data_IF_178396617018
#
_entry.id   IF_178396617018
#
_cell.length_a   1.000
_cell.length_b   1.000
_cell.length_c   1.000
_cell.angle_alpha   90.00
_cell.angle_beta   90.00
_cell.angle_gamma   90.00
#
_symmetry.space_group_name_H-M   'P 1'
#
loop_
_entity.id
_entity.type
_entity.pdbx_description
1 polymer ?
#
# COMPACT_ATOMS: atom_id res chain seq x y z
N UNK A 1 19.99 -21.78 -35.90
CA UNK A 1 20.79 -21.54 -34.92
C UNK A 1 19.43 -21.83 -33.50
N UNK A 2 20.13 -22.63 -33.14
CA UNK A 2 19.03 -23.28 -31.62
C UNK A 2 18.46 -22.28 -31.11
N UNK A 3 17.40 -21.75 -30.25
CA UNK A 3 17.05 -20.84 -29.41
C UNK A 3 17.67 -21.08 -27.99
N UNK A 4 17.61 -19.77 -27.75
CA UNK A 4 18.28 -20.21 -26.28
C UNK A 4 16.77 -19.48 -24.95
N UNK A 5 15.83 -19.40 -25.53
CA UNK A 5 14.84 -19.07 -25.16
C UNK A 5 13.88 -20.13 -25.19
N UNK A 6 13.16 -20.88 -23.61
CA UNK A 6 12.66 -22.02 -23.41
C UNK A 6 10.90 -21.39 -23.18
N UNK A 7 10.43 -21.95 -24.14
CA UNK A 7 8.72 -21.28 -24.63
C UNK A 7 7.76 -21.66 -23.16
N UNK A 8 8.50 -22.34 -22.82
CA UNK A 8 7.50 -22.66 -21.29
C UNK A 8 8.22 -22.15 -20.05
N UNK A 9 9.22 -21.02 -19.62
CA UNK A 9 9.24 -20.86 -19.13
C UNK A 9 8.29 -19.08 -18.44
N UNK A 10 7.32 -20.05 -17.43
CA UNK A 10 6.37 -19.49 -16.78
C UNK A 10 5.32 -18.19 -17.26
N UNK A 11 4.13 -19.67 -17.44
CA UNK A 11 2.92 -18.87 -17.86
C UNK A 11 2.54 -17.82 -16.19
N UNK A 12 2.70 -16.63 -16.48
CA UNK A 12 2.37 -16.47 -15.13
C UNK A 12 0.57 -15.71 -15.26
N UNK A 13 -0.10 -17.28 -14.87
CA UNK A 13 -1.82 -17.02 -14.69
C UNK A 13 -2.55 -16.28 -13.05
N UNK A 14 -1.91 -15.41 -13.09
CA UNK A 14 -2.59 -14.83 -11.86
C UNK A 14 -2.56 -13.60 -12.26
N UNK A 15 -3.64 -13.09 -13.23
CA UNK A 15 -4.00 -11.70 -13.45
C UNK A 15 -5.22 -11.44 -12.16
N UNK A 16 -5.16 -11.88 -10.97
CA UNK A 16 -5.64 -10.76 -10.00
C UNK A 16 -5.01 -9.74 -9.57
N UNK A 17 -5.76 -8.83 -10.32
CA UNK A 17 -5.17 -7.66 -9.72
C UNK A 17 -5.71 -7.39 -8.21
N UNK A 18 -4.24 -7.29 -7.80
CA UNK A 18 -4.42 -7.11 -5.78
C UNK A 18 -5.13 -5.84 -5.93
N UNK A 19 -6.25 -5.79 -5.57
CA UNK A 19 -7.47 -4.16 -5.10
C UNK A 19 -6.57 -4.36 -3.58
N UNK A 20 -5.55 -3.65 -3.57
CA UNK A 20 -4.76 -2.99 -3.05
C UNK A 20 -5.45 -2.12 -2.09
N UNK A 21 -6.21 -2.16 -1.24
CA UNK A 21 -6.65 -0.61 -0.58
C UNK A 21 -5.35 -0.20 0.47
N UNK A 22 -5.22 1.27 -0.53
CA UNK A 22 -4.39 1.97 0.88
C UNK A 22 -4.93 2.09 2.60
N UNK A 23 -3.96 1.44 3.40
CA UNK A 23 -4.75 1.84 4.90
C UNK A 23 -3.51 2.80 5.30
N UNK A 24 -3.87 3.31 5.90
CA UNK A 24 -2.95 4.44 7.33
C UNK A 24 -4.17 4.90 8.27
N UNK A 25 -3.67 5.47 9.36
CA UNK A 25 -3.77 6.59 10.39
C UNK A 25 -4.24 7.67 10.35
N UNK A 26 -5.19 8.33 10.68
CA UNK A 26 -5.24 9.92 11.12
C UNK A 26 -5.14 10.36 12.83
N UNK A 27 -4.20 11.03 13.10
CA UNK A 27 -4.52 11.47 14.32
C UNK A 27 -5.21 12.34 15.00
N UNK A 28 -6.26 11.94 15.92
CA UNK A 28 -6.94 12.96 16.63
C UNK A 28 -6.52 14.67 17.10
N UNK A 29 -5.47 14.21 17.83
CA UNK A 29 -4.39 15.30 18.10
C UNK A 29 -4.12 16.44 17.45
N UNK A 30 -3.42 16.11 16.13
CA UNK A 30 -3.01 16.79 15.02
C UNK A 30 -3.53 16.84 13.74
N UNK A 31 -4.13 16.36 13.33
CA UNK A 31 -5.14 15.78 12.56
C UNK A 31 -4.18 15.47 11.29
N UNK A 32 -2.83 15.23 11.69
CA UNK A 32 -2.20 14.65 10.90
C UNK A 32 -2.64 13.82 10.13
N UNK A 33 -1.89 12.74 8.69
CA UNK A 33 -2.36 11.49 8.57
C UNK A 33 -0.89 10.78 8.22
N UNK A 34 -0.82 9.71 8.78
CA UNK A 34 0.16 9.02 8.58
C UNK A 34 0.06 7.85 7.99
N UNK A 35 0.92 7.53 6.54
CA UNK A 35 0.93 6.33 6.03
C UNK A 35 1.14 4.95 6.11
N UNK A 36 0.73 4.19 5.85
CA UNK A 36 1.01 2.73 6.30
C UNK A 36 1.03 2.32 7.73
N UNK A 37 1.27 1.27 8.72
CA UNK A 37 1.28 0.73 9.91
C UNK A 37 1.78 1.41 10.96
N UNK A 38 1.19 2.19 11.68
CA UNK A 38 1.78 2.89 12.77
C UNK A 38 0.88 2.82 13.93
N UNK A 39 2.08 3.23 14.95
CA UNK A 39 1.49 3.20 16.66
C UNK A 39 1.34 4.34 17.41
N UNK A 40 2.15 4.85 16.78
CA UNK A 40 2.38 6.50 17.14
C UNK A 40 2.37 7.56 15.74
N UNK A 41 1.61 8.85 16.32
CA UNK A 41 1.73 9.86 15.60
C UNK A 41 3.04 10.55 15.43
N UNK A 42 3.32 10.45 13.61
CA UNK A 42 5.29 11.25 13.24
C UNK A 42 5.18 12.17 13.45
N UNK A 43 4.11 13.05 13.86
CA UNK A 43 3.82 14.34 14.03
C UNK A 43 4.34 14.93 15.30
N UNK A 44 3.29 14.09 16.00
CA UNK A 44 3.35 14.93 18.01
C UNK A 44 3.52 13.98 18.78
N UNK A 45 3.59 12.79 18.04
CA UNK A 45 4.04 11.74 18.84
C UNK A 45 2.55 10.94 19.79
N UNK A 46 1.56 11.12 19.81
CA UNK A 46 0.62 11.18 20.23
C UNK A 46 0.36 9.36 19.60
N UNK A 47 -0.94 8.48 20.94
CA UNK A 47 -1.31 7.41 20.04
C UNK A 47 -2.47 7.40 20.01
N UNK A 48 -2.91 8.56 19.66
CA UNK A 48 -4.90 8.88 19.71
C UNK A 48 -4.66 8.79 17.74
N UNK A 49 -4.96 7.52 17.22
CA UNK A 49 -4.89 7.42 16.17
C UNK A 49 -6.59 6.42 15.38
N UNK A 50 -6.61 6.92 14.68
CA UNK A 50 -7.89 6.29 13.83
C UNK A 50 -7.29 5.61 12.71
N UNK A 51 -8.01 4.58 12.20
CA UNK A 51 -7.54 3.78 11.10
C UNK A 51 -8.37 4.62 9.92
N UNK A 52 -7.84 4.61 8.60
CA UNK A 52 -7.79 5.23 7.57
C UNK A 52 -8.11 4.38 6.07
N UNK A 53 -9.12 4.79 5.47
CA UNK A 53 -8.57 3.56 4.11
C UNK A 53 -8.46 5.20 3.15
N UNK A 54 -7.31 5.11 2.17
CA UNK A 54 -7.02 6.39 0.96
C UNK A 54 -7.79 5.81 -0.22
N UNK A 55 -8.11 6.25 -0.63
CA UNK A 55 -8.63 6.09 -1.60
C UNK A 55 -7.82 5.90 -3.19
N UNK A 56 -8.40 5.11 -4.17
CA UNK A 56 -7.53 4.16 -5.20
C UNK A 56 -7.14 5.48 -6.18
N UNK A 57 -7.01 6.56 -5.86
CA UNK A 57 -6.55 7.63 -7.24
C UNK A 57 -4.77 8.09 -6.26
N UNK A 58 -4.06 7.53 -7.01
CA UNK A 58 -2.84 8.05 -6.80
C UNK A 58 -2.63 8.58 -8.04
N UNK A 59 -1.65 9.69 -8.37
CA UNK A 59 -1.03 10.04 -9.69
C UNK A 59 0.73 10.23 -9.37
N UNK A 60 1.33 9.59 -10.40
CA UNK A 60 2.64 9.58 -10.21
C UNK A 60 2.87 11.07 -10.76
#
# INVERSE_FOLDING_TARGET
>A
MPSSIDDTRLIISDAQEPEGSLVGFKCKDCNVVVFGPAKFCQSCTSDNLIPITFGSLGSL
#
